data_IF_035871381177
#
_entry.id   IF_035871381177
#
_cell.length_a   1.000
_cell.length_b   1.000
_cell.length_c   1.000
_cell.angle_alpha   90.00
_cell.angle_beta   90.00
_cell.angle_gamma   90.00
#
_symmetry.space_group_name_H-M   'P 1'
#
loop_
_entity.id
_entity.type
_entity.pdbx_description
1 polymer ?
#
# COMPACT_ATOMS: atom_id res chain seq x y z
N UNK A 1 -21.64 -11.75 4.08
CA UNK A 1 -20.74 -11.50 2.96
C UNK A 1 -21.00 -10.35 2.22
N UNK A 2 -20.19 -9.81 1.63
CA UNK A 2 -20.16 -8.90 0.29
C UNK A 2 -20.72 -7.57 1.05
N UNK A 3 -20.62 -6.82 2.45
CA UNK A 3 -21.62 -5.68 2.71
C UNK A 3 -21.99 -4.60 1.68
N UNK A 4 -20.68 -4.82 1.08
CA UNK A 4 -21.14 -3.77 -0.52
C UNK A 4 -21.33 -4.59 -1.57
N UNK A 5 -20.73 -5.27 -2.29
CA UNK A 5 -20.78 -5.78 -3.22
C UNK A 5 -20.58 -7.56 -3.27
N UNK A 6 -21.43 -8.42 -4.09
CA UNK A 6 -21.15 -9.67 -4.47
C UNK A 6 -20.72 -10.19 -5.91
N UNK A 7 -19.51 -10.30 -5.98
CA UNK A 7 -18.85 -10.55 -7.98
C UNK A 7 -18.98 -12.39 -7.40
N UNK A 8 -19.70 -12.67 -8.51
CA UNK A 8 -19.90 -13.57 -9.03
C UNK A 8 -19.65 -14.03 -10.65
N UNK A 9 -19.37 -12.89 -11.25
CA UNK A 9 -18.82 -12.87 -12.75
C UNK A 9 -17.84 -12.14 -12.54
N UNK A 10 -17.61 -11.16 -13.89
CA UNK A 10 -16.53 -10.10 -14.42
C UNK A 10 -17.34 -8.89 -14.08
N UNK A 11 -16.49 -7.55 -13.10
CA UNK A 11 -17.08 -7.05 -12.71
C UNK A 11 -15.74 -5.67 -12.64
N UNK A 12 -16.09 -4.64 -12.88
CA UNK A 12 -14.87 -3.79 -13.49
C UNK A 12 -15.24 -2.16 -12.25
N UNK A 13 -14.62 -2.18 -11.51
CA UNK A 13 -14.41 -0.79 -10.40
C UNK A 13 -13.00 -0.17 -11.18
N UNK A 14 -13.72 1.37 -11.17
CA UNK A 14 -13.06 2.59 -11.53
C UNK A 14 -13.35 3.88 -11.11
N UNK A 15 -12.44 4.35 -10.51
CA UNK A 15 -12.72 5.61 -9.62
C UNK A 15 -13.81 5.61 -8.79
N UNK A 16 -13.87 4.31 -7.83
CA UNK A 16 -14.91 4.11 -6.91
C UNK A 16 -14.73 4.69 -5.58
N UNK A 17 -15.51 4.84 -4.81
CA UNK A 17 -15.61 4.74 -3.40
C UNK A 17 -16.20 3.91 -2.25
N UNK A 18 -15.65 3.00 -1.61
CA UNK A 18 -16.41 2.11 -1.40
C UNK A 18 -16.58 2.27 0.39
N UNK A 19 -17.22 2.85 0.92
CA UNK A 19 -17.01 3.34 2.40
C UNK A 19 -17.76 2.71 2.94
N UNK A 20 -17.52 2.27 4.52
CA UNK A 20 -18.69 2.63 5.55
C UNK A 20 -19.82 1.27 5.74
N UNK A 21 -19.54 0.34 4.38
CA UNK A 21 -20.23 -0.95 4.12
C UNK A 21 -19.44 -2.21 5.42
N UNK A 22 -20.71 -2.89 6.18
CA UNK A 22 -20.11 -3.62 6.62
C UNK A 22 -21.35 -4.99 7.07
N UNK A 23 -20.46 -6.07 7.44
CA UNK A 23 -20.90 -7.65 7.28
C UNK A 23 -21.25 -7.38 9.27
N UNK A 24 -21.94 -7.54 9.94
CA UNK A 24 -22.75 -8.11 10.89
C UNK A 24 -23.03 -9.82 10.63
N UNK A 25 -22.12 -10.84 10.80
CA UNK A 25 -22.67 -12.26 11.45
C UNK A 25 -22.84 -12.23 12.76
N UNK A 26 -23.94 -12.78 13.31
CA UNK A 26 -24.34 -14.25 15.06
C UNK A 26 -24.03 -15.50 14.47
N UNK A 27 -23.19 -16.17 15.16
CA UNK A 27 -22.71 -17.43 15.13
C UNK A 27 -22.65 -17.48 13.62
N UNK A 28 -21.89 -16.84 13.38
CA UNK A 28 -21.32 -17.44 11.84
C UNK A 28 -20.26 -16.64 11.34
N UNK A 29 -19.64 -16.80 10.02
CA UNK A 29 -18.11 -16.19 9.14
C UNK A 29 -18.97 -15.06 8.82
N UNK A 30 -18.31 -13.98 8.75
CA UNK A 30 -18.42 -12.79 8.00
C UNK A 30 -17.29 -12.48 6.90
N UNK A 31 -17.57 -12.40 6.20
CA UNK A 31 -16.49 -12.19 4.66
C UNK A 31 -16.87 -10.57 3.81
N UNK A 32 -15.83 -9.90 3.32
CA UNK A 32 -15.89 -9.15 2.53
C UNK A 32 -17.07 -8.04 3.01
N UNK A 33 -16.20 -6.94 4.15
CA UNK A 33 -16.80 -6.06 4.35
C UNK A 33 -17.67 -5.00 3.37
N UNK A 34 -16.17 -4.68 2.50
CA UNK A 34 -16.67 -4.20 1.42
C UNK A 34 -17.01 -4.95 0.07
N UNK A 35 -16.63 -5.95 -0.41
CA UNK A 35 -16.68 -6.92 -1.39
C UNK A 35 -16.18 -7.80 -1.01
N UNK A 36 -16.96 -9.31 -1.86
CA UNK A 36 -16.80 -10.66 -1.64
C UNK A 36 -16.94 -10.88 -3.28
N UNK A 37 -16.11 -11.44 -3.68
CA UNK A 37 -15.16 -11.76 -4.92
C UNK A 37 -15.30 -13.24 -4.89
N UNK A 38 -15.83 -14.03 -6.08
CA UNK A 38 -15.58 -15.83 -6.42
C UNK A 38 -15.81 -15.08 -8.53
N UNK A 39 -15.59 -14.57 -8.62
CA UNK A 39 -15.51 -14.07 -10.22
C UNK A 39 -13.79 -13.67 -10.36
N UNK A 40 -13.96 -12.81 -11.47
CA UNK A 40 -13.23 -11.80 -12.23
C UNK A 40 -13.62 -10.26 -11.36
N UNK A 41 -12.78 -9.65 -10.84
CA UNK A 41 -12.69 -8.56 -10.36
C UNK A 41 -11.22 -7.71 -10.31
N UNK A 42 -11.87 -6.49 -11.42
CA UNK A 42 -10.91 -5.38 -11.48
C UNK A 42 -10.99 -4.52 -10.40
N UNK A 43 -9.95 -3.67 -9.71
CA UNK A 43 -10.25 -2.35 -9.14
C UNK A 43 -9.21 -1.36 -9.87
N UNK A 44 -9.27 -0.51 -10.15
CA UNK A 44 -8.65 0.41 -10.18
C UNK A 44 -8.99 1.87 -9.86
N UNK A 45 -7.76 2.81 -9.29
CA UNK A 45 -8.24 4.03 -8.94
C UNK A 45 -9.51 4.15 -7.71
N UNK A 46 -9.59 3.52 -6.88
CA UNK A 46 -10.60 2.86 -6.08
C UNK A 46 -10.21 3.22 -4.64
N UNK A 47 -10.75 3.89 -3.94
CA UNK A 47 -10.49 3.88 -2.45
C UNK A 47 -12.28 3.08 -1.64
N UNK A 48 -11.57 1.94 -1.06
CA UNK A 48 -12.08 1.14 0.14
C UNK A 48 -11.46 1.64 1.89
N UNK A 49 -12.53 1.98 1.86
CA UNK A 49 -12.31 2.71 3.86
C UNK A 49 -13.19 2.16 4.32
N UNK A 50 -13.07 1.83 5.66
CA UNK A 50 -13.80 2.44 7.49
C UNK A 50 -14.72 1.18 6.44
N UNK A 51 -14.25 -0.02 5.82
CA UNK A 51 -15.67 -1.50 5.81
C UNK A 51 -15.23 -2.12 6.93
N UNK A 52 -16.43 -2.90 7.77
CA UNK A 52 -15.93 -3.65 8.27
C UNK A 52 -16.66 -5.35 8.49
N UNK A 53 -16.05 -6.29 9.16
CA UNK A 53 -16.68 -7.30 9.56
C UNK A 53 -16.41 -7.71 10.90
N UNK A 54 -17.56 -7.55 11.70
CA UNK A 54 -18.08 -8.45 12.62
C UNK A 54 -18.78 -9.39 12.84
N UNK A 55 -18.40 -10.33 13.86
CA UNK A 55 -18.72 -11.89 14.07
C UNK A 55 -18.45 -11.93 15.59
N UNK A 56 -19.62 -12.08 16.36
CA UNK A 56 -19.62 -12.90 17.81
C UNK A 56 -19.71 -14.21 18.28
N UNK A 57 -19.66 -15.38 17.32
CA UNK A 57 -19.51 -16.26 17.83
C UNK A 57 -18.48 -17.33 17.74
N UNK A 58 -18.18 -17.96 19.01
CA UNK A 58 -16.61 -18.55 18.92
C UNK A 58 -16.45 -19.42 17.83
N UNK A 59 -15.02 -19.39 17.56
CA UNK A 59 -14.12 -19.85 16.49
C UNK A 59 -14.93 -19.26 14.87
N UNK A 60 -15.71 -17.87 14.72
CA UNK A 60 -16.37 -17.48 13.77
C UNK A 60 -15.16 -17.27 12.83
N UNK A 61 -14.93 -16.96 11.84
CA UNK A 61 -13.43 -16.18 10.48
C UNK A 61 -14.70 -14.74 10.24
N UNK A 62 -13.70 -14.22 10.25
CA UNK A 62 -14.18 -12.57 10.01
C UNK A 62 -12.87 -11.99 8.82
N UNK A 63 -13.33 -12.28 7.45
CA UNK A 63 -12.64 -12.28 6.70
C UNK A 63 -12.54 -11.34 5.41
N UNK A 64 -11.30 -10.32 5.18
CA UNK A 64 -11.72 -9.26 4.58
C UNK A 64 -12.29 -8.11 4.70
N UNK A 65 -12.27 -7.21 5.75
CA UNK A 65 -12.93 -6.19 6.17
C UNK A 65 -13.16 -5.16 4.97
N UNK A 66 -12.52 -5.14 4.02
CA UNK A 66 -12.55 -4.79 3.29
C UNK A 66 -12.49 -5.53 1.97
N UNK A 67 -11.85 -6.25 0.95
CA UNK A 67 -11.67 -7.47 0.28
C UNK A 67 -11.89 -9.23 0.83
N UNK A 68 -12.70 -10.03 0.02
CA UNK A 68 -12.67 -11.25 0.56
C UNK A 68 -12.51 -12.07 -1.09
N UNK A 69 -11.34 -12.46 -1.13
CA UNK A 69 -11.48 -13.23 -2.78
C UNK A 69 -11.78 -14.54 -2.66
N UNK A 70 -12.44 -15.35 -2.70
CA UNK A 70 -12.46 -16.67 -3.23
C UNK A 70 -12.43 -17.58 -4.12
N UNK A 71 -11.66 -18.13 -4.43
CA UNK A 71 -11.62 -19.01 -5.89
C UNK A 71 -11.67 -18.05 -7.22
N UNK A 72 -11.84 -16.79 -6.73
CA UNK A 72 -11.54 -15.90 -7.64
C UNK A 72 -10.21 -14.92 -8.06
N UNK A 73 -10.37 -14.60 -9.15
CA UNK A 73 -9.68 -13.40 -9.57
C UNK A 73 -9.91 -11.68 -9.14
N UNK A 74 -8.48 -11.20 -8.58
CA UNK A 74 -8.56 -9.62 -8.11
C UNK A 74 -6.87 -9.04 -8.81
N UNK A 75 -7.60 -8.46 -9.50
CA UNK A 75 -6.60 -7.49 -10.22
C UNK A 75 -7.06 -5.99 -9.44
N UNK A 76 -5.88 -5.45 -9.00
CA UNK A 76 -5.93 -3.87 -7.89
C UNK A 76 -4.95 -3.05 -8.64
N UNK A 77 -5.06 -2.07 -9.00
CA UNK A 77 -4.01 -0.84 -9.80
C UNK A 77 -4.53 0.30 -9.06
N UNK A 78 -3.13 1.42 -8.49
CA UNK A 78 -3.71 2.39 -8.04
C UNK A 78 -4.84 2.69 -6.87
N UNK A 79 -4.57 1.93 -6.16
CA UNK A 79 -6.02 1.55 -4.95
C UNK A 79 -5.25 2.20 -3.95
N UNK A 80 -6.14 2.78 -3.02
CA UNK A 80 -6.33 2.56 -1.56
C UNK A 80 -7.34 1.58 -0.52
N UNK A 81 -6.51 0.94 0.10
CA UNK A 81 -7.45 0.61 1.52
C UNK A 81 -7.13 0.92 2.66
N UNK A 82 -7.94 1.51 3.31
CA UNK A 82 -7.18 2.04 4.66
C UNK A 82 -8.39 2.08 5.64
N UNK A 83 -8.42 1.88 6.77
CA UNK A 83 -9.41 1.90 7.68
C UNK A 83 -10.11 0.65 7.71
N UNK A 84 -10.01 -0.27 6.95
CA UNK A 84 -11.35 -1.85 6.95
C UNK A 84 -10.53 -2.35 8.88
N UNK A 85 -11.36 -2.71 8.95
CA UNK A 85 -11.54 -3.47 10.41
C UNK A 85 -12.56 -4.92 10.33
N UNK A 86 -11.56 -5.80 11.09
CA UNK A 86 -11.91 -6.78 11.21
C UNK A 86 -12.36 -7.23 13.10
N UNK A 87 -13.34 -7.78 13.23
CA UNK A 87 -14.05 -7.82 14.88
C UNK A 87 -14.41 -9.08 15.03
N UNK A 88 -13.32 -10.59 15.24
CA UNK A 88 -13.97 -11.69 15.03
C UNK A 88 -13.92 -12.56 16.33
N UNK A 89 -14.62 -13.58 16.62
CA UNK A 89 -14.87 -14.30 17.78
C UNK A 89 -13.72 -15.39 17.50
N UNK A 90 -12.59 -15.27 17.20
CA UNK A 90 -11.61 -15.99 17.29
C UNK A 90 -11.46 -17.24 16.46
N UNK A 91 -11.79 -17.09 15.34
CA UNK A 91 -11.62 -17.80 14.40
C UNK A 91 -10.62 -17.15 13.15
N UNK A 92 -10.13 -17.41 11.93
CA UNK A 92 -9.29 -16.74 11.16
C UNK A 92 -9.84 -15.12 10.44
N UNK A 93 -8.88 -13.59 10.46
CA UNK A 93 -8.81 -12.52 10.80
C UNK A 93 -8.25 -11.99 9.62
N UNK A 94 -8.32 -11.06 8.88
CA UNK A 94 -7.48 -10.40 8.08
C UNK A 94 -8.26 -8.46 7.65
N UNK A 95 -7.86 -7.16 7.89
CA UNK A 95 -8.67 -6.55 8.02
C UNK A 95 -8.76 -6.10 6.61
N UNK A 96 -8.04 -6.07 6.05
CA UNK A 96 -7.72 -5.56 4.11
C UNK A 96 -8.18 -6.46 2.83
N UNK A 97 -7.44 -7.44 2.80
CA UNK A 97 -7.57 -8.52 1.72
C UNK A 97 -7.07 -9.71 2.27
N UNK A 98 -8.77 -10.67 2.21
CA UNK A 98 -8.42 -12.19 2.22
C UNK A 98 -7.95 -12.80 0.84
N UNK A 99 -7.25 -13.35 0.57
CA UNK A 99 -7.44 -14.21 -0.78
C UNK A 99 -7.53 -15.72 -0.19
N UNK A 100 -8.58 -16.87 -0.53
CA UNK A 100 -8.69 -18.20 -0.40
C UNK A 100 -8.52 -18.56 -1.42
N UNK A 101 -7.93 -19.25 -1.57
CA UNK A 101 -7.86 -20.17 -3.31
C UNK A 101 -7.88 -19.57 -4.29
N UNK A 102 -7.36 -18.24 -4.36
CA UNK A 102 -7.82 -17.35 -5.75
C UNK A 102 -6.59 -17.02 -6.00
N UNK A 103 -6.45 -15.92 -7.04
CA UNK A 103 -5.66 -14.84 -7.29
C UNK A 103 -6.04 -13.68 -7.29
N UNK A 104 -4.88 -13.14 -6.72
CA UNK A 104 -4.34 -12.01 -6.09
C UNK A 104 -3.14 -10.93 -6.68
N UNK A 105 -3.21 -9.57 -7.51
CA UNK A 105 -2.04 -8.70 -7.99
C UNK A 105 -2.40 -7.65 -7.46
N UNK A 106 -1.81 -6.78 -6.64
CA UNK A 106 -1.61 -5.48 -6.48
C UNK A 106 -0.39 -5.16 -6.99
N UNK A 107 -1.09 -3.97 -7.23
CA UNK A 107 -0.11 -2.69 -8.26
C UNK A 107 -0.01 -1.52 -7.62
N UNK A 108 0.83 -0.62 -7.53
CA UNK A 108 0.90 0.88 -7.21
C UNK A 108 0.20 0.69 -6.40
N UNK A 109 0.01 0.28 -5.20
CA UNK A 109 -1.44 0.81 -4.41
C UNK A 109 -1.05 0.65 -2.83
N UNK A 110 -1.70 1.53 -1.85
CA UNK A 110 -1.60 1.59 -0.75
C UNK A 110 -2.71 0.87 0.17
N UNK A 111 -2.09 0.35 1.38
CA UNK A 111 -2.95 -0.75 2.27
C UNK A 111 -2.64 0.01 3.31
N UNK A 112 -3.37 0.90 4.18
CA UNK A 112 -2.51 1.18 5.26
C UNK A 112 -3.97 1.94 6.23
N UNK A 113 -3.41 1.45 7.94
CA UNK A 113 -4.62 1.70 8.50
C UNK A 113 -5.73 0.94 8.83
N UNK A 114 -5.35 -0.03 8.42
CA UNK A 114 -6.75 -1.38 8.71
C UNK A 114 -6.09 -1.89 10.07
N UNK A 115 -7.21 -3.13 10.75
CA UNK A 115 -7.13 -3.19 12.00
C UNK A 115 -8.16 -4.91 11.69
N UNK A 116 -7.18 -5.80 12.79
CA UNK A 116 -7.74 -7.01 12.71
C UNK A 116 -7.37 -7.22 14.74
N UNK A 117 -7.97 -8.43 14.86
CA UNK A 117 -8.17 -8.70 16.11
C UNK A 117 -6.75 -9.55 16.71
N UNK A 118 -6.96 -10.83 15.47
CA UNK A 118 -5.75 -11.94 15.68
C UNK A 118 -5.06 -12.12 14.72
N UNK A 119 -5.26 -12.44 13.51
CA UNK A 119 -4.16 -12.81 12.54
C UNK A 119 -3.31 -11.55 11.48
N UNK A 120 -4.06 -11.00 10.82
CA UNK A 120 -3.55 -10.02 9.63
C UNK A 120 -4.04 -8.29 9.61
N UNK A 121 -3.04 -7.79 10.30
CA UNK A 121 -3.57 -6.23 10.15
C UNK A 121 -3.78 -5.84 8.49
N UNK A 122 -3.26 -6.77 7.46
CA UNK A 122 -3.42 -6.12 6.32
C UNK A 122 -4.45 -7.20 5.67
N UNK A 123 -3.05 -8.06 4.69
CA UNK A 123 -2.94 -9.21 4.07
C UNK A 123 -3.18 -10.36 4.03
N UNK A 124 -4.05 -11.70 3.81
CA UNK A 124 -4.11 -12.61 4.54
C UNK A 124 -4.38 -13.65 3.21
N UNK A 125 -3.26 -14.71 2.75
CA UNK A 125 -3.58 -15.20 1.70
C UNK A 125 -3.81 -16.78 2.57
N UNK A 126 -4.61 -17.47 1.76
CA UNK A 126 -5.30 -19.05 2.24
C UNK A 126 -4.85 -19.87 1.22
N UNK A 127 -4.12 -20.32 0.97
CA UNK A 127 -3.86 -21.31 0.02
C UNK A 127 -4.22 -21.04 -1.61
N UNK A 128 -3.79 -19.27 -1.67
CA UNK A 128 -3.94 -18.72 -2.72
C UNK A 128 -2.50 -18.30 -3.21
N UNK A 129 -2.65 -17.64 -4.40
CA UNK A 129 -1.51 -17.15 -5.42
C UNK A 129 -2.03 -15.24 -5.10
N UNK A 130 -0.42 -14.77 -4.48
CA UNK A 130 -0.39 -13.14 -4.21
C UNK A 130 0.67 -12.70 -4.77
N UNK A 131 0.56 -11.57 -5.38
CA UNK A 131 1.39 -10.91 -6.22
C UNK A 131 1.03 -9.48 -5.50
N UNK A 132 2.30 -8.86 -5.06
CA UNK A 132 2.60 -7.50 -4.63
C UNK A 132 3.37 -6.46 -4.72
N UNK A 133 3.42 -5.87 -5.93
CA UNK A 133 4.82 -5.02 -6.26
C UNK A 133 4.58 -3.59 -6.83
N UNK A 134 4.73 -2.82 -6.12
CA UNK A 134 5.31 -1.22 -6.06
C UNK A 134 3.79 -0.39 -5.28
N UNK A 135 3.95 -1.80 -4.43
CA UNK A 135 2.92 -0.98 -2.90
C UNK A 135 3.28 -0.49 -1.77
N UNK A 136 2.68 -0.06 -1.15
CA UNK A 136 3.17 0.40 0.45
C UNK A 136 2.10 -0.32 1.49
N UNK A 137 2.48 -1.27 2.38
CA UNK A 137 1.79 -1.62 3.38
C UNK A 137 2.16 -1.21 4.75
N UNK A 138 1.44 -0.22 5.39
CA UNK A 138 1.93 0.08 6.20
C UNK A 138 0.82 1.05 7.14
N UNK A 139 1.45 0.92 8.55
CA UNK A 139 0.45 1.42 9.33
C UNK A 139 -1.14 0.62 10.14
N UNK A 140 -0.78 -0.84 9.14
CA UNK A 140 -1.91 -1.96 9.73
C UNK A 140 -1.73 -2.54 11.00
N UNK A 141 -2.82 -2.78 11.79
CA UNK A 141 -2.71 -3.08 13.17
C UNK A 141 -3.13 -4.59 13.42
N UNK A 142 -2.79 -5.14 15.05
CA UNK A 142 -3.35 -6.60 15.51
C UNK A 142 -3.37 -5.92 16.75
N UNK A 143 -4.58 -6.01 17.11
CA UNK A 143 -4.93 -6.18 18.79
C UNK A 143 -4.02 -6.26 19.71
N UNK A 144 -3.24 -5.86 20.69
CA UNK A 144 -2.03 -6.21 21.45
C UNK A 144 -2.29 -7.53 22.46
N UNK A 145 -3.84 -8.31 22.29
CA UNK A 145 -3.96 -9.80 22.93
C UNK A 145 -3.36 -10.60 21.90
N UNK A 146 -3.51 -10.22 20.68
CA UNK A 146 -2.65 -11.61 19.99
C UNK A 146 -1.28 -11.22 19.24
N UNK A 147 -0.47 -12.43 18.85
CA UNK A 147 0.80 -12.08 18.03
C UNK A 147 0.47 -12.19 16.61
N UNK A 148 -0.14 -11.28 15.54
CA UNK A 148 -0.58 -11.16 14.40
C UNK A 148 0.27 -10.31 13.66
N UNK A 149 0.31 -10.24 12.03
CA UNK A 149 1.36 -9.67 11.33
C UNK A 149 0.55 -8.88 10.33
N UNK A 150 1.49 -8.06 9.71
CA UNK A 150 0.86 -7.38 8.70
C UNK A 150 0.04 -8.24 7.65
N UNK A 151 1.33 -8.80 7.05
CA UNK A 151 1.15 -9.50 6.09
C UNK A 151 1.44 -11.25 6.33
N UNK A 152 0.43 -12.00 6.66
CA UNK A 152 0.37 -13.72 6.47
C UNK A 152 -0.05 -14.12 5.49
N UNK A 153 0.58 -15.16 4.81
CA UNK A 153 0.57 -15.90 4.01
C UNK A 153 0.62 -17.31 4.60
N UNK A 154 -0.74 -18.29 4.81
CA UNK A 154 -1.04 -19.43 5.16
C UNK A 154 -1.49 -20.25 3.75
N UNK A 155 0.13 -21.26 3.65
CA UNK A 155 -0.43 -22.22 2.58
C UNK A 155 -0.28 -21.93 1.13
N UNK A 156 -0.15 -20.56 0.80
CA UNK A 156 0.04 -20.53 -0.32
C UNK A 156 1.25 -19.50 -0.98
N UNK A 157 1.04 -19.09 -2.09
CA UNK A 157 2.58 -17.91 -2.67
C UNK A 157 2.59 -16.76 -2.45
N UNK A 158 3.27 -16.16 -2.25
CA UNK A 158 3.17 -14.83 -2.15
C UNK A 158 4.35 -14.42 -2.20
N UNK A 159 4.93 -12.80 -3.57
CA UNK A 159 5.92 -12.12 -4.16
C UNK A 159 5.69 -11.23 -3.82
N UNK A 160 6.72 -10.64 -3.27
CA UNK A 160 6.87 -9.15 -3.21
C UNK A 160 7.65 -8.69 -4.17
N UNK A 161 7.32 -7.30 -4.67
CA UNK A 161 8.71 -6.50 -5.46
C UNK A 161 8.49 -5.39 -5.41
N UNK A 162 9.47 -4.48 -5.37
CA UNK A 162 9.75 -3.20 -5.36
C UNK A 162 8.63 -2.68 -4.08
N UNK A 163 8.06 -3.34 -3.20
CA UNK A 163 7.38 -2.82 -2.46
C UNK A 163 7.39 -2.68 -0.36
N UNK A 164 6.80 -1.40 -0.32
CA UNK A 164 7.20 -1.55 1.32
C UNK A 164 6.30 -1.88 2.20
N UNK A 165 6.80 -2.67 3.29
CA UNK A 165 6.45 -3.04 4.26
C UNK A 165 6.65 -2.79 5.79
N UNK A 166 6.15 -1.75 6.10
CA UNK A 166 6.82 -0.88 7.33
C UNK A 166 5.74 0.18 8.19
N UNK A 167 5.81 0.55 9.56
CA UNK A 167 5.14 1.27 10.65
C UNK A 167 4.28 0.38 10.95
N UNK A 168 3.81 -0.66 10.62
CA UNK A 168 2.91 -1.71 11.02
C UNK A 168 2.65 -2.23 13.01
N UNK A 169 1.75 -1.81 13.19
CA UNK A 169 1.40 -2.39 14.80
C UNK A 169 1.51 -3.41 14.91
N UNK A 170 2.03 -4.56 15.05
CA UNK A 170 2.20 -5.85 15.05
C UNK A 170 2.88 -6.46 15.65
N UNK A 171 3.11 -7.91 15.44
CA UNK A 171 4.31 -8.96 16.41
C UNK A 171 5.27 -8.48 15.18
N UNK A 172 5.04 -8.71 14.04
CA UNK A 172 6.14 -8.40 12.92
C UNK A 172 5.27 -8.42 11.93
N UNK A 173 5.78 -7.46 10.97
CA UNK A 173 5.38 -6.98 9.42
C UNK A 173 4.83 -8.59 8.47
N UNK A 174 5.77 -9.13 8.59
CA UNK A 174 5.38 -10.77 8.03
C UNK A 174 5.78 -12.19 8.44
N UNK A 175 5.00 -12.72 8.31
CA UNK A 175 4.79 -14.29 9.24
C UNK A 175 5.92 -15.08 8.19
N UNK A 176 6.58 -15.17 9.46
CA UNK A 176 7.96 -16.08 8.81
C UNK A 176 7.70 -17.36 7.88
N UNK A 177 8.50 -17.47 6.80
CA UNK A 177 8.69 -18.58 5.68
C UNK A 177 8.07 -18.69 4.71
N UNK A 178 7.28 -17.98 4.43
CA UNK A 178 5.69 -17.87 2.61
C UNK A 178 6.31 -16.72 2.31
N UNK A 179 7.28 -15.77 2.21
CA UNK A 179 7.37 -14.83 1.06
C UNK A 179 8.44 -14.84 0.27
N UNK A 180 8.24 -14.61 -1.20
CA UNK A 180 9.31 -14.75 -1.95
C UNK A 180 9.76 -13.11 -2.27
N UNK A 181 10.62 -13.11 -1.90
CA UNK A 181 11.36 -11.65 -2.31
C UNK A 181 11.95 -11.04 -3.75
N UNK A 182 11.22 -10.79 -4.65
CA UNK A 182 11.59 -10.68 -5.88
C UNK A 182 12.64 -9.41 -6.05
N UNK A 183 13.14 -8.76 -5.30
CA UNK A 183 13.75 -7.64 -5.03
C UNK A 183 12.99 -6.74 -5.14
N UNK A 184 14.31 -5.37 -4.19
CA UNK A 184 13.61 -4.07 -4.60
C UNK A 184 13.10 -3.70 -3.70
N UNK A 185 12.64 -4.52 -2.47
CA UNK A 185 11.56 -4.52 -1.19
C UNK A 185 12.15 -3.58 -0.29
N UNK A 186 11.58 -2.97 0.51
CA UNK A 186 12.06 -2.72 1.75
C UNK A 186 10.89 -3.22 3.14
N UNK A 187 11.51 -3.02 4.14
CA UNK A 187 10.91 -3.26 5.38
C UNK A 187 11.75 -2.71 6.54
N UNK A 188 11.08 -2.35 7.32
CA UNK A 188 11.59 -1.77 8.54
C UNK A 188 11.68 -2.64 10.04
N UNK A 189 11.68 -4.05 9.16
CA UNK A 189 12.32 -5.28 10.36
C UNK A 189 12.96 -6.33 9.34
N UNK A 190 12.86 -7.62 10.21
CA UNK A 190 13.69 -8.57 8.98
C UNK A 190 12.29 -9.73 8.87
N UNK A 191 11.42 -9.49 9.17
CA UNK A 191 10.62 -10.46 9.14
C UNK A 191 9.87 -11.54 7.86
N UNK A 192 10.32 -10.10 6.57
CA UNK A 192 9.29 -10.66 5.36
C UNK A 192 10.42 -11.63 4.73
N UNK A 193 11.98 -12.29 5.34
CA UNK A 193 12.97 -12.13 4.47
C UNK A 193 13.24 -11.82 3.27
N UNK A 194 13.44 -11.04 3.14
CA UNK A 194 14.21 -9.55 1.83
C UNK A 194 15.73 -10.34 1.44
N UNK A 195 15.42 -10.76 0.47
CA UNK A 195 16.99 -11.88 0.31
C UNK A 195 17.24 -11.39 -1.44
N UNK A 196 16.54 -11.01 -1.55
CA UNK A 196 16.39 -10.29 -3.50
C UNK A 196 17.18 -9.20 -3.52
N UNK A 197 17.90 -8.95 -5.32
CA UNK A 197 18.91 -7.80 -5.23
C UNK A 197 17.88 -6.36 -5.07
N UNK A 198 18.67 -5.54 -4.30
CA UNK A 198 18.15 -4.24 -3.66
C UNK A 198 17.20 -4.29 -2.31
N UNK A 199 17.19 -5.10 -2.16
CA UNK A 199 15.91 -5.44 -0.61
C UNK A 199 16.77 -4.47 0.34
N UNK A 200 16.00 -3.71 1.41
CA UNK A 200 16.07 -3.27 2.12
C UNK A 200 15.46 -3.50 3.76
N UNK A 201 16.26 -4.56 4.48
CA UNK A 201 15.84 -5.13 5.30
C UNK A 201 16.34 -4.52 6.84
N UNK A 202 15.14 -4.29 7.71
CA UNK A 202 15.35 -3.25 9.07
C UNK A 202 15.84 -2.34 8.78
N UNK A 203 15.00 -1.29 7.77
CA UNK A 203 15.47 -0.20 7.16
C UNK A 203 13.70 1.04 7.52
N UNK A 204 14.14 1.76 7.60
CA UNK A 204 12.72 2.84 8.22
C UNK A 204 12.94 3.35 6.89
N UNK A 205 11.62 3.18 6.22
CA UNK A 205 11.04 3.97 4.88
C UNK A 205 11.15 5.56 5.14
N UNK A 206 10.84 6.25 6.31
CA UNK A 206 10.34 7.30 6.29
C UNK A 206 9.24 7.60 5.59
N UNK A 207 8.05 7.77 5.75
CA UNK A 207 7.06 7.73 5.40
C UNK A 207 6.48 9.00 5.92
N UNK A 208 5.99 9.65 5.01
CA UNK A 208 4.87 10.92 5.26
C UNK A 208 3.57 10.35 5.79
N UNK A 209 2.51 11.30 6.36
CA UNK A 209 1.44 11.19 7.22
C UNK A 209 0.49 10.20 5.48
N UNK A 210 -0.57 9.52 6.04
CA UNK A 210 -1.44 8.69 5.19
C UNK A 210 -2.57 10.01 4.66
N UNK A 211 -2.33 10.81 3.14
CA UNK A 211 -3.08 11.88 2.29
C UNK A 211 -3.15 11.90 1.25
N UNK A 212 -4.06 12.87 0.48
CA UNK A 212 -3.76 13.35 -0.51
C UNK A 212 -2.14 13.76 -0.90
N UNK A 213 -1.28 13.37 -1.72
CA UNK A 213 0.04 14.01 -1.75
C UNK A 213 -0.14 14.14 -3.35
N UNK A 214 -0.60 15.79 -3.56
CA UNK A 214 -0.52 15.84 -5.02
C UNK A 214 -1.82 15.31 -5.61
N UNK A 215 -1.63 14.60 -6.02
CA UNK A 215 -3.00 13.72 -6.88
C UNK A 215 -3.62 12.38 -6.47
N UNK A 216 -4.84 12.25 -6.73
CA UNK A 216 -5.01 10.85 -6.58
C UNK A 216 -5.68 10.61 -5.35
N UNK A 217 -5.41 9.32 -4.86
CA UNK A 217 -6.16 8.75 -3.81
C UNK A 217 -5.02 8.35 -2.57
N UNK A 218 -5.73 8.84 -1.12
CA UNK A 218 -4.08 8.93 -0.46
C UNK A 218 -3.33 7.92 -0.05
N UNK A 219 -2.10 8.66 -0.30
CA UNK A 219 -0.88 7.61 -0.16
C UNK A 219 0.18 8.05 0.63
N UNK A 220 1.45 7.09 0.57
CA UNK A 220 2.23 7.89 1.58
C UNK A 220 3.50 8.36 0.90
N UNK A 221 3.57 9.66 1.18
CA UNK A 221 4.66 10.44 0.61
C UNK A 221 6.40 9.76 1.17
N UNK A 222 7.64 10.00 0.52
CA UNK A 222 8.69 9.03 0.74
C UNK A 222 9.20 10.66 1.09
N UNK A 223 9.90 10.83 3.02
CA UNK A 223 10.30 12.17 3.32
C UNK A 223 11.79 12.05 3.03
N UNK A 224 12.13 13.24 2.82
CA UNK A 224 13.49 13.60 2.56
C UNK A 224 14.05 12.74 3.25
N UNK A 225 15.40 12.04 2.56
CA UNK A 225 16.93 11.18 3.16
C UNK A 225 16.31 10.04 3.31
N UNK A 226 14.46 9.23 2.66
CA UNK A 226 14.26 8.19 2.93
C UNK A 226 14.94 7.15 1.71
N UNK A 227 15.42 5.68 2.95
CA UNK A 227 16.18 4.93 2.10
C UNK A 227 15.03 3.78 0.73
N UNK A 228 14.48 4.68 0.59
CA UNK A 228 13.14 3.83 -0.91
C UNK A 228 13.58 5.05 -1.97
N UNK A 229 14.78 5.93 -1.80
CA UNK A 229 14.35 7.31 -2.69
C UNK A 229 15.13 6.96 -3.96
N UNK A 230 14.99 6.50 -5.33
CA UNK A 230 15.85 5.68 -6.02
C UNK A 230 16.54 4.34 -5.50
N UNK A 231 15.75 3.73 -5.26
CA UNK A 231 15.91 2.46 -4.44
C UNK A 231 15.83 1.11 -5.32
N UNK A 232 14.98 1.58 -6.06
CA UNK A 232 13.71 1.08 -6.40
C UNK A 232 14.05 0.29 -8.04
N UNK A 233 12.62 -0.31 -8.68
CA UNK A 233 12.80 -0.53 -10.31
C UNK A 233 11.40 -0.87 -10.70
N UNK A 234 11.23 -0.15 -11.84
CA UNK A 234 10.25 0.47 -12.58
C UNK A 234 9.50 -1.05 -13.23
N UNK A 235 9.68 -2.28 -12.89
CA UNK A 235 9.26 -3.36 -13.97
C UNK A 235 8.21 -4.28 -12.80
N UNK A 236 6.85 -4.62 -13.71
CA UNK A 236 6.45 -5.38 -12.98
C UNK A 236 7.11 -6.97 -13.11
N UNK A 237 6.69 -8.18 -12.51
CA UNK A 237 6.88 -9.30 -12.41
C UNK A 237 7.50 -10.08 -13.30
N UNK A 238 6.87 -9.75 -14.71
CA UNK A 238 6.92 -10.09 -16.23
C UNK A 238 7.88 -8.91 -16.55
N UNK A 239 8.54 -8.28 -15.92
CA UNK A 239 9.64 -7.35 -16.69
C UNK A 239 8.93 -6.52 -17.70
N UNK A 240 7.92 -6.50 -17.46
CA UNK A 240 7.46 -5.60 -18.51
C UNK A 240 7.08 -3.75 -17.40
N UNK A 241 7.39 -2.63 -18.16
CA UNK A 241 7.89 -1.27 -17.87
C UNK A 241 6.66 -0.97 -17.34
N UNK A 242 7.11 -0.71 -15.54
CA UNK A 242 5.54 0.29 -14.65
C UNK A 242 5.71 1.96 -14.96
N UNK A 243 5.00 2.35 -16.05
CA UNK A 243 5.57 4.19 -16.03
C UNK A 243 4.98 5.17 -15.29
N UNK A 244 4.05 4.63 -14.96
CA UNK A 244 3.31 5.75 -13.32
C UNK A 244 3.24 5.28 -12.15
N UNK A 245 3.21 5.86 -11.39
CA UNK A 245 2.84 5.71 -9.58
C UNK A 245 1.49 5.45 -9.13
N UNK A 246 1.26 4.91 -7.78
CA UNK A 246 0.29 4.98 -7.29
C UNK A 246 -0.98 6.00 -7.36
N UNK A 247 -0.20 7.81 -7.92
CA UNK A 247 -1.11 9.00 -8.15
C UNK A 247 -1.05 8.95 -9.58
N UNK A 248 -0.79 8.01 -10.59
CA UNK A 248 -0.76 8.13 -12.23
C UNK A 248 0.52 8.98 -12.36
N UNK A 249 1.08 9.71 -11.58
CA UNK A 249 2.60 10.44 -12.01
C UNK A 249 3.22 9.46 -12.94
N UNK A 250 4.52 9.99 -13.44
CA UNK A 250 5.02 9.32 -13.98
C UNK A 250 6.19 8.63 -13.08
N UNK A 251 7.01 7.52 -13.87
CA UNK A 251 8.10 6.86 -12.94
C UNK A 251 9.01 6.14 -13.88
N UNK A 252 10.53 6.03 -13.84
CA UNK A 252 11.41 6.86 -12.64
C UNK A 252 11.22 8.00 -12.98
N UNK A 253 11.58 8.76 -11.71
CA UNK A 253 11.70 10.50 -11.52
C UNK A 253 13.13 10.35 -11.01
N UNK A 254 14.51 10.20 -12.10
CA UNK A 254 15.71 10.00 -11.02
C UNK A 254 15.78 11.40 -10.33
N UNK A 255 16.37 10.94 -9.41
CA UNK A 255 17.03 12.27 -8.13
C UNK A 255 18.51 12.90 -8.41
N UNK A 256 18.18 14.18 -8.76
CA UNK A 256 19.91 14.10 -9.65
C UNK A 256 21.49 14.43 -8.31
N UNK A 257 20.53 13.90 -7.09
CA UNK A 257 21.96 13.83 -6.57
C UNK A 257 21.83 12.17 -5.73
N UNK A 258 21.19 11.53 -5.81
CA UNK A 258 20.89 10.61 -5.17
C UNK A 258 21.43 9.29 -6.04
N UNK A 259 22.49 8.30 -5.75
CA UNK A 259 22.80 7.12 -6.57
C UNK A 259 21.40 5.83 -6.78
N UNK A 260 21.40 5.32 -8.00
CA UNK A 260 20.17 5.06 -8.60
C UNK A 260 20.27 3.27 -7.82
N UNK A 261 20.32 2.48 -7.06
CA UNK A 261 20.23 1.23 -6.92
C UNK A 261 19.81 0.38 -8.34
N UNK A 262 18.78 1.01 -9.20
CA UNK A 262 18.79 0.15 -10.49
C UNK A 262 18.42 1.48 -11.76
N UNK A 263 16.77 1.49 -11.98
CA UNK A 263 16.58 2.92 -12.97
C UNK A 263 15.91 3.73 -12.86
N UNK A 264 16.31 3.97 -11.11
CA UNK A 264 15.90 5.50 -10.11
C UNK A 264 14.33 5.93 -10.12
N UNK A 265 14.43 4.22 -9.88
CA UNK A 265 12.19 4.33 -9.80
C UNK A 265 12.85 4.19 -8.05
N UNK A 266 11.87 5.23 -7.13
CA UNK A 266 11.35 4.93 -5.94
C UNK A 266 10.87 3.14 -5.48
N UNK A 267 11.06 2.81 -4.32
CA UNK A 267 10.83 1.81 -3.84
C UNK A 267 8.77 2.10 -3.02
N UNK A 268 8.20 1.14 -3.66
CA UNK A 268 6.69 1.51 -3.35
C UNK A 268 5.89 2.30 -4.07
N UNK A 269 4.71 2.46 -3.37
CA UNK A 269 3.53 2.92 -4.52
C UNK A 269 4.03 4.49 -4.81
N UNK A 270 4.72 5.46 -4.24
CA UNK A 270 5.01 6.53 -4.54
C UNK A 270 6.24 6.80 -5.29
N UNK A 271 6.35 7.44 -6.29
CA UNK A 271 7.72 8.32 -6.87
C UNK A 271 7.59 9.52 -6.86
N UNK A 272 8.64 9.48 -6.12
CA UNK A 272 8.90 10.91 -5.61
C UNK A 272 8.90 11.77 -7.03
N UNK A 273 8.23 13.04 -6.79
CA UNK A 273 8.21 13.63 -8.37
C UNK A 273 9.57 15.02 -7.92
N UNK A 274 9.96 14.95 -9.47
CA UNK A 274 11.11 16.46 -9.31
C UNK A 274 10.45 17.63 -8.75
N UNK A 275 10.94 17.96 -7.41
CA UNK A 275 10.83 19.60 -7.09
C UNK A 275 11.35 20.78 -8.12
N UNK A 276 10.23 21.04 -8.75
CA UNK A 276 10.61 22.38 -9.88
C UNK A 276 10.30 23.60 -8.65
N UNK A 277 11.10 24.08 -7.77
CA UNK A 277 11.40 25.17 -7.36
C UNK A 277 12.46 25.78 -8.03
N UNK A 278 11.67 27.14 -8.63
CA UNK A 278 12.49 27.75 -9.29
C UNK A 278 12.10 29.03 -8.38
N UNK A 279 14.01 29.29 -7.62
CA UNK A 279 14.07 30.66 -6.59
C UNK A 279 14.43 31.61 -7.56
N UNK A 280 13.54 32.76 -7.51
CA UNK A 280 13.96 33.67 -8.54
C UNK A 280 14.08 35.28 -7.28
N UNK A 281 15.23 35.36 -7.32
CA UNK A 281 15.60 36.99 -6.28
C UNK A 281 15.30 38.12 -7.65
N UNK A 282 14.41 39.09 -6.98
CA UNK A 282 14.21 40.17 -7.48
C UNK A 282 14.42 41.31 -6.33
N UNK A 283 15.41 42.15 -7.20
CA UNK A 283 15.55 44.01 -6.22
C UNK A 283 14.90 45.04 -7.09
N UNK A 284 14.37 45.92 -5.92
CA UNK A 284 13.12 46.90 -7.06
C UNK A 284 14.24 47.41 -7.92
N UNK A 285 13.47 48.05 -8.63
CA UNK A 285 14.29 48.90 -10.07
C UNK A 285 15.22 49.74 -9.46
N UNK A 286 16.45 49.23 -9.78
CA UNK A 286 17.69 49.80 -10.21
C UNK A 286 18.98 49.01 -9.67
N UNK A 287 20.17 49.17 -10.10
CA UNK A 287 21.33 48.55 -10.04
C UNK A 287 21.67 49.36 -8.31
N UNK A 288 22.18 48.82 -7.31
CA UNK A 288 22.18 48.86 -5.93
C UNK A 288 23.71 49.31 -5.88
N UNK A 289 24.10 50.75 -4.60
CA UNK A 289 25.22 51.23 -5.07
C UNK A 289 26.01 50.70 -3.64
N UNK A 290 27.31 50.94 -3.54
CA UNK A 290 28.16 50.18 -2.46
C UNK A 290 27.64 50.48 -1.48
N UNK A 291 27.41 50.27 -0.26
CA UNK A 291 26.84 50.99 1.39
C UNK A 291 25.16 50.64 1.31
N UNK A 292 24.89 50.56 0.19
CA UNK A 292 23.10 50.53 0.33
C UNK A 292 22.50 49.08 0.77
N UNK A 293 21.57 49.94 1.63
CA UNK A 293 20.48 48.78 2.20
C UNK A 293 19.96 48.20 1.05
N UNK A 294 19.46 47.34 0.44
CA UNK A 294 18.76 46.52 -0.22
C UNK A 294 17.80 45.27 0.14
N UNK A 295 16.32 45.33 0.37
CA UNK A 295 15.35 45.05 0.43
C UNK A 295 15.30 43.47 -0.80
N UNK A 296 15.35 42.78 -0.98
CA UNK A 296 15.27 41.85 -2.14
C UNK A 296 13.79 40.94 -1.76
N UNK A 297 12.96 40.66 -2.58
CA UNK A 297 12.00 39.53 -2.57
C UNK A 297 12.13 38.14 -3.17
N UNK A 298 12.96 37.41 -2.54
CA UNK A 298 13.19 35.72 -3.07
C UNK A 298 11.51 35.27 -3.32
N UNK A 299 11.16 35.04 -4.49
CA UNK A 299 9.89 34.07 -4.99
C UNK A 299 10.11 32.89 -5.29
N UNK A 300 9.83 31.85 -4.72
CA UNK A 300 9.68 30.69 -4.64
C UNK A 300 8.37 30.10 -5.61
N UNK A 301 8.97 29.30 -6.94
CA UNK A 301 7.63 29.10 -8.29
C UNK A 301 7.95 27.62 -8.06
N UNK A 302 6.65 26.49 -7.44
CA UNK A 302 6.82 25.76 -7.52
C UNK A 302 6.26 25.41 -9.10
N UNK A 303 6.83 25.35 -9.82
CA UNK A 303 6.61 24.05 -10.90
C UNK A 303 5.87 22.62 -11.76
N UNK A 304 6.54 22.10 -10.52
CA UNK A 304 5.67 20.51 -10.40
C UNK A 304 4.34 20.35 -9.98
N UNK A 305 3.97 20.02 -10.45
CA UNK A 305 2.22 19.18 -10.28
C UNK A 305 2.23 18.38 -9.12
#
# INVERSE_FOLDING_TARGET
YGGGILNAGELHLTDTLLENHSVDAVQSSGYGGAIFNQGILFVTDTLIRANSVHTSGLYTAALGGGIYNQNGVLFMYRDTLSQNQVYGGGGPEAAAITNLNGLVTILNSTISGNMAIYDSGALLNLGGVMHVSHSTVANNRVDPIAPGYAILNGEGTLDLRDSIVANNEVAANCAPSLITSLGYNLADDDSCNLNGPGDLSNSNPQLGALKVNDVGLPTHALLTGSPALDAGICTDFDNNPVPNDGRGLPRPVDGPTLPNAADGCDIGAVETQAVDLEPRKRIGEGMPIPGQRVDYVITLTNHGV
#
